data_IF_602126892816
#
_entry.id   IF_602126892816
#
_cell.length_a   1.000
_cell.length_b   1.000
_cell.length_c   1.000
_cell.angle_alpha   90.00
_cell.angle_beta   90.00
_cell.angle_gamma   90.00
#
_symmetry.space_group_name_H-M   'P 1'
#
loop_
_entity.id
_entity.type
_entity.pdbx_description
1 polymer ?
#
# COMPACT_ATOMS: atom_id res chain seq x y z
N UNK A 1 3.43 -1.30 -4.21
CA UNK A 1 1.89 -0.97 -3.46
C UNK A 1 2.68 0.26 -2.38
N UNK A 2 1.70 1.35 -2.37
CA UNK A 2 2.22 2.26 -0.97
C UNK A 2 1.91 1.68 -0.06
N UNK A 3 0.47 0.43 0.26
CA UNK A 3 0.53 0.33 1.40
C UNK A 3 1.50 -0.55 2.23
N UNK A 4 2.43 -1.37 1.18
CA UNK A 4 3.69 -1.97 2.19
C UNK A 4 4.42 -0.53 1.86
N UNK A 5 4.76 0.58 1.99
CA UNK A 5 5.56 1.26 2.45
C UNK A 5 4.98 2.02 3.73
N UNK A 6 6.25 2.49 4.68
CA UNK A 6 5.55 3.38 5.59
C UNK A 6 5.47 4.74 5.24
N UNK A 7 4.21 5.21 5.84
CA UNK A 7 3.64 6.76 5.01
C UNK A 7 4.39 8.12 5.11
N UNK A 8 5.32 7.23 6.64
CA UNK A 8 6.97 8.75 6.28
C UNK A 8 7.11 8.59 5.15
N UNK A 9 7.04 7.56 4.32
CA UNK A 9 8.21 7.70 2.86
C UNK A 9 7.22 8.06 1.62
N UNK A 10 5.90 7.64 1.83
CA UNK A 10 5.21 7.79 0.74
C UNK A 10 5.04 9.42 0.09
N UNK A 11 5.52 10.51 0.52
CA UNK A 11 6.13 11.64 0.12
C UNK A 11 7.04 11.96 -0.57
N UNK A 12 8.19 11.60 -0.62
CA UNK A 12 9.46 11.28 -1.33
C UNK A 12 9.04 10.03 -2.14
N UNK A 13 8.34 9.06 -1.97
CA UNK A 13 8.02 8.28 -3.66
C UNK A 13 7.35 9.19 -4.43
N UNK A 14 6.02 10.52 -4.27
CA UNK A 14 5.23 11.06 -4.77
C UNK A 14 6.24 12.11 -5.72
N UNK A 15 7.44 13.11 -4.56
CA UNK A 15 8.03 13.34 -5.77
C UNK A 15 9.21 12.92 -6.87
N UNK A 16 9.96 11.51 -6.18
CA UNK A 16 10.63 10.95 -7.08
C UNK A 16 10.02 10.41 -8.30
N UNK A 17 8.31 10.03 -8.22
CA UNK A 17 7.32 9.68 -9.62
C UNK A 17 7.77 11.25 -10.34
N UNK A 18 6.95 12.39 -9.71
CA UNK A 18 7.47 13.42 -10.31
C UNK A 18 8.16 13.94 -11.16
N UNK A 19 9.58 13.63 -10.28
CA UNK A 19 10.51 14.11 -10.84
C UNK A 19 11.04 13.19 -12.04
N UNK A 20 10.54 11.64 -12.37
CA UNK A 20 11.05 10.77 -13.54
C UNK A 20 10.01 11.07 -14.83
N UNK A 21 8.28 11.58 -14.01
CA UNK A 21 7.41 11.55 -15.37
C UNK A 21 7.48 12.25 -16.67
N UNK A 22 7.25 11.80 -17.22
CA UNK A 22 7.61 12.93 -18.83
C UNK A 22 5.95 13.82 -18.88
N UNK A 23 6.46 14.98 -19.73
CA UNK A 23 5.52 16.42 -19.52
C UNK A 23 4.18 15.43 -20.33
N UNK A 24 2.93 15.79 -19.56
CA UNK A 24 1.29 14.63 -19.76
C UNK A 24 1.94 13.53 -19.40
N UNK A 25 2.49 12.36 -18.96
CA UNK A 25 2.73 11.58 -18.38
C UNK A 25 1.98 11.31 -17.50
N UNK A 26 1.07 10.00 -17.30
CA UNK A 26 0.31 9.67 -16.43
C UNK A 26 1.08 8.28 -15.82
N UNK A 27 0.36 8.05 -14.41
CA UNK A 27 0.77 7.00 -13.26
C UNK A 27 -0.62 6.37 -12.64
N UNK A 28 -0.49 5.72 -13.68
CA UNK A 28 -1.85 4.43 -13.07
C UNK A 28 -1.41 3.65 -12.06
N UNK A 29 -1.80 3.90 -10.89
CA UNK A 29 -1.76 3.35 -9.55
C UNK A 29 -2.31 2.09 -9.38
N UNK A 30 -2.64 1.46 -8.50
CA UNK A 30 -2.80 0.12 -8.15
C UNK A 30 -2.18 -0.26 -6.85
N UNK A 31 -3.44 -0.42 -5.74
CA UNK A 31 -3.41 -0.71 -4.25
C UNK A 31 -3.62 -1.54 -4.01
N UNK A 32 -3.91 -1.60 -2.63
CA UNK A 32 -4.78 -2.17 -1.63
C UNK A 32 -5.67 -1.29 -1.05
N UNK A 33 -7.06 -1.50 -0.52
CA UNK A 33 -7.80 -0.50 -0.29
C UNK A 33 -8.54 -1.68 1.28
N UNK A 34 -9.19 -0.53 1.70
CA UNK A 34 -9.94 -0.56 2.94
C UNK A 34 -11.26 -1.69 2.36
N UNK A 35 -11.63 -2.44 3.08
CA UNK A 35 -12.92 -3.41 2.44
C UNK A 35 -12.39 -4.28 1.13
N UNK A 36 -11.19 -3.99 0.55
CA UNK A 36 -10.82 -5.38 -0.32
C UNK A 36 -10.70 -6.64 -0.51
N UNK A 37 -10.53 -7.55 -1.92
CA UNK A 37 -10.79 -8.78 -1.17
C UNK A 37 -9.39 -9.40 -0.41
N UNK A 38 -8.42 -8.48 -0.43
CA UNK A 38 -7.31 -8.92 -0.39
C UNK A 38 -7.89 -9.34 1.20
N UNK A 39 -7.69 -7.80 1.92
CA UNK A 39 -8.22 -7.40 3.28
C UNK A 39 -8.84 -9.14 3.63
N UNK A 40 -9.89 -8.85 2.89
CA UNK A 40 -10.42 -9.87 4.06
C UNK A 40 -10.22 -11.23 4.20
N UNK A 41 -9.05 -11.74 2.93
CA UNK A 41 -8.68 -13.21 2.98
C UNK A 41 -7.28 -13.11 4.35
N UNK A 42 -7.06 -11.83 4.55
CA UNK A 42 -5.57 -11.95 5.68
C UNK A 42 -6.55 -11.48 7.09
N UNK A 43 -7.71 -11.34 6.91
CA UNK A 43 -7.97 -11.37 8.24
C UNK A 43 -8.72 -12.71 8.63
N UNK A 44 -9.08 -12.97 7.89
CA UNK A 44 -9.74 -14.80 7.56
C UNK A 44 -8.52 -15.92 7.69
N UNK A 45 -6.97 -15.05 7.52
CA UNK A 45 -5.73 -16.14 7.69
C UNK A 45 -5.30 -15.70 8.96
N UNK A 46 -5.90 -14.84 9.78
CA UNK A 46 -5.34 -14.07 11.51
C UNK A 46 -3.83 -13.48 11.46
N UNK A 47 -3.61 -12.20 9.75
CA UNK A 47 -2.69 -11.92 9.80
C UNK A 47 -2.55 -10.80 9.74
N UNK A 48 -3.53 -10.18 10.64
CA UNK A 48 -3.46 -9.00 10.98
C UNK A 48 -2.73 -8.68 12.26
N UNK A 49 -2.05 -7.41 12.30
CA UNK A 49 -0.85 -6.84 13.76
C UNK A 49 -1.56 -5.44 14.06
N UNK A 50 -2.44 -5.12 13.95
CA UNK A 50 -3.11 -3.82 14.17
C UNK A 50 -4.41 -3.32 13.62
N UNK A 51 -5.22 -2.52 13.99
CA UNK A 51 -6.26 -1.92 13.00
C UNK A 51 -5.89 -1.77 11.74
N UNK A 52 -6.44 -2.23 10.64
CA UNK A 52 -6.31 -1.78 8.97
C UNK A 52 -4.29 -2.87 9.02
N UNK A 53 -3.40 -2.94 9.53
CA UNK A 53 -2.20 -3.02 9.59
C UNK A 53 -2.12 -4.81 9.60
N UNK A 54 -2.01 -5.65 8.50
CA UNK A 54 -1.40 -6.86 8.38
C UNK A 54 0.01 -7.74 7.92
N UNK A 55 0.48 -8.42 7.62
CA UNK A 55 1.28 -9.12 7.15
C UNK A 55 0.93 -10.38 6.71
N UNK A 56 2.00 -10.77 5.55
CA UNK A 56 1.87 -11.77 4.20
C UNK A 56 2.66 -12.51 4.33
N UNK A 57 2.10 -13.91 3.97
CA UNK A 57 2.93 -15.11 4.43
C UNK A 57 4.68 -14.84 3.86
N UNK A 58 5.18 -13.95 2.78
CA UNK A 58 6.90 -13.18 2.81
C UNK A 58 6.90 -12.97 3.42
N UNK A 59 6.20 -12.07 4.90
CA UNK A 59 6.93 -11.22 5.42
C UNK A 59 6.75 -10.01 4.98
N UNK A 60 5.84 -9.67 3.88
CA UNK A 60 5.87 -8.05 3.70
C UNK A 60 4.83 -7.84 4.56
N UNK A 61 4.76 -6.21 5.16
CA UNK A 61 4.09 -5.59 5.77
C UNK A 61 2.87 -4.90 4.93
N UNK A 62 1.75 -4.75 5.40
CA UNK A 62 1.04 -4.28 4.73
C UNK A 62 -0.31 -2.98 5.40
N UNK A 63 0.07 -1.81 5.33
CA UNK A 63 -0.84 -0.47 5.95
C UNK A 63 -1.83 -0.51 5.03
N UNK A 64 -3.21 -0.64 5.25
CA UNK A 64 -4.15 0.27 4.66
C UNK A 64 -5.05 1.57 4.96
N UNK A 65 -4.69 1.69 6.23
CA UNK A 65 -4.83 3.16 7.16
C UNK A 65 -4.62 4.46 6.46
N UNK A 66 -3.76 4.55 5.77
CA UNK A 66 -3.18 5.79 4.71
C UNK A 66 -3.73 5.53 3.17
N UNK A 67 -4.12 4.70 2.71
CA UNK A 67 -4.45 4.55 1.37
C UNK A 67 -6.01 4.81 1.47
#
# INVERSE_FOLDING_TARGET
MLSAVSPKKMPMILQNIKRVLKPNGYVLFRDYANGDFAQVKLQDKNRMISEDFYVRGDGTALDTSYI
#
